data_IF_348367656850
#
_entry.id   IF_348367656850
#
_cell.length_a   1.000
_cell.length_b   1.000
_cell.length_c   1.000
_cell.angle_alpha   90.00
_cell.angle_beta   90.00
_cell.angle_gamma   90.00
#
_symmetry.space_group_name_H-M   'P 1'
#
loop_
_entity.id
_entity.type
_entity.pdbx_description
1 polymer ?
#
# COMPACT_ATOMS: atom_id res chain seq x y z
N UNK A 1 8.53 -41.78 -11.66
CA UNK A 1 8.90 -41.88 -10.41
C UNK A 1 8.93 -40.17 -9.70
N UNK A 2 8.78 -39.53 -10.61
CA UNK A 2 8.34 -38.13 -9.96
C UNK A 2 6.78 -37.73 -8.83
N UNK A 3 5.75 -38.57 -9.44
CA UNK A 3 4.70 -38.96 -8.75
C UNK A 3 4.95 -39.42 -7.44
N UNK A 4 5.41 -40.43 -7.51
CA UNK A 4 5.90 -41.21 -5.59
C UNK A 4 6.70 -39.79 -4.82
N UNK A 5 7.30 -39.11 -5.44
CA UNK A 5 7.98 -38.13 -4.61
C UNK A 5 6.73 -37.30 -3.95
N UNK A 6 5.91 -37.11 -5.11
CA UNK A 6 5.10 -35.64 -5.02
C UNK A 6 4.09 -36.10 -4.09
N UNK A 7 3.45 -37.47 -4.08
CA UNK A 7 2.81 -38.35 -3.03
C UNK A 7 3.42 -38.33 -1.55
N UNK A 8 4.65 -38.54 -1.48
CA UNK A 8 5.63 -38.58 -0.28
C UNK A 8 4.86 -37.05 0.51
N UNK A 9 5.46 -36.29 0.03
CA UNK A 9 5.51 -34.73 0.37
C UNK A 9 4.38 -34.36 0.86
N UNK A 10 2.74 -34.56 0.18
CA UNK A 10 1.30 -34.31 0.45
C UNK A 10 1.53 -35.23 1.94
N UNK A 11 1.66 -36.35 1.72
CA UNK A 11 1.74 -36.96 3.01
C UNK A 11 1.85 -36.53 3.99
N UNK A 12 3.78 -36.29 3.98
CA UNK A 12 4.03 -35.24 5.24
C UNK A 12 3.67 -34.25 5.42
N UNK A 13 3.15 -33.28 4.74
CA UNK A 13 2.25 -31.98 4.91
C UNK A 13 1.24 -32.51 5.42
N UNK A 14 0.07 -33.09 5.54
CA UNK A 14 -0.42 -33.82 6.12
C UNK A 14 -0.62 -33.96 7.52
N UNK A 15 -0.06 -34.56 7.98
CA UNK A 15 0.93 -35.23 9.05
C UNK A 15 1.07 -34.26 10.03
N UNK A 16 2.35 -33.02 9.23
CA UNK A 16 2.40 -31.72 10.02
C UNK A 16 1.41 -31.18 10.09
N UNK A 17 0.68 -30.71 9.47
CA UNK A 17 -0.63 -30.14 9.55
C UNK A 17 -1.32 -30.86 10.60
N UNK A 18 -1.86 -31.93 11.17
CA UNK A 18 -2.42 -32.76 12.18
C UNK A 18 -1.72 -32.48 12.93
N UNK A 19 -0.28 -32.71 13.21
CA UNK A 19 0.34 -32.27 14.33
C UNK A 19 0.56 -30.56 15.26
N UNK A 20 0.20 -29.99 14.32
CA UNK A 20 0.41 -28.53 14.37
C UNK A 20 -1.17 -27.99 15.21
N UNK A 21 -1.99 -28.98 14.60
CA UNK A 21 -3.34 -28.57 15.20
C UNK A 21 -3.61 -29.36 16.23
N UNK A 22 -3.25 -30.90 16.22
CA UNK A 22 -3.20 -31.42 18.08
C UNK A 22 -2.40 -30.13 18.85
N UNK A 23 -1.19 -29.84 18.83
CA UNK A 23 -0.38 -28.93 19.56
C UNK A 23 -0.93 -27.42 19.74
N UNK A 24 -1.79 -27.13 18.61
CA UNK A 24 -2.49 -25.48 19.04
C UNK A 24 -3.61 -26.24 19.94
N UNK A 25 -4.48 -26.97 19.81
CA UNK A 25 -5.30 -27.42 20.63
C UNK A 25 -5.14 -27.50 21.73
N UNK A 26 -3.93 -28.09 22.58
CA UNK A 26 -3.67 -28.64 23.51
C UNK A 26 -3.33 -27.50 24.49
N UNK A 27 -2.32 -26.54 23.70
CA UNK A 27 -1.82 -25.41 24.46
C UNK A 27 -2.96 -23.91 23.86
N UNK A 28 -3.62 -23.88 23.10
CA UNK A 28 -4.67 -23.08 23.33
C UNK A 28 -5.39 -22.14 24.38
N UNK A 29 -5.41 -22.60 25.70
CA UNK A 29 -5.33 -22.04 27.02
C UNK A 29 -4.36 -21.19 27.98
N UNK A 30 -2.76 -21.68 26.81
CA UNK A 30 -1.45 -20.85 27.32
C UNK A 30 -1.12 -20.06 26.22
N UNK A 31 -1.06 -20.44 25.19
CA UNK A 31 -0.70 -19.60 24.20
C UNK A 31 -1.76 -18.26 23.66
N UNK A 32 -3.46 -18.83 23.18
CA UNK A 32 -3.84 -18.18 23.06
C UNK A 32 -3.97 -17.88 20.93
N UNK A 33 -3.28 -18.83 20.77
CA UNK A 33 -2.38 -18.47 19.49
C UNK A 33 -3.92 -17.91 18.14
N UNK A 34 -4.50 -17.68 18.38
CA UNK A 34 -5.84 -17.38 17.62
C UNK A 34 -6.23 -15.79 17.88
N UNK A 35 -5.90 -15.30 19.30
CA UNK A 35 -6.46 -13.93 19.79
C UNK A 35 -5.63 -12.80 19.59
N UNK A 36 -6.19 -11.74 19.22
CA UNK A 36 -5.23 -10.58 18.21
C UNK A 36 -5.75 -9.71 19.17
N UNK A 37 -5.41 -8.62 19.76
CA UNK A 37 -6.61 -7.64 20.45
C UNK A 37 -6.97 -7.01 19.17
N UNK A 38 -5.76 -6.82 17.98
CA UNK A 38 -6.85 -6.35 16.42
C UNK A 38 -7.88 -7.12 15.92
N UNK A 39 -8.03 -8.16 16.30
CA UNK A 39 -8.91 -8.75 15.06
C UNK A 39 -10.79 -7.69 16.00
N UNK A 40 -10.53 -7.13 17.05
CA UNK A 40 -11.89 -7.00 17.56
C UNK A 40 -11.66 -5.41 16.55
N UNK A 41 -10.56 -4.91 15.88
CA UNK A 41 -10.26 -3.36 15.07
C UNK A 41 -11.41 -4.24 13.72
N UNK A 42 -12.56 -2.93 13.49
CA UNK A 42 -12.55 -2.80 12.08
C UNK A 42 -11.05 -2.81 11.35
N UNK A 43 -10.85 -3.54 10.60
CA UNK A 43 -9.65 -3.35 9.56
C UNK A 43 -10.59 -2.84 8.10
N UNK A 44 -10.99 -1.92 8.35
CA UNK A 44 -11.89 -1.50 7.13
C UNK A 44 -10.90 -0.76 6.23
N UNK A 45 -10.79 -0.49 4.84
CA UNK A 45 -10.19 0.15 3.88
C UNK A 45 -9.94 2.06 4.25
N UNK A 46 -11.07 2.32 5.06
CA UNK A 46 -10.27 3.82 5.75
C UNK A 46 -9.85 3.88 6.89
N UNK A 47 -9.72 2.77 8.03
CA UNK A 47 -8.90 2.84 8.51
C UNK A 47 -7.34 2.59 8.65
N UNK A 48 -7.40 1.67 7.58
CA UNK A 48 -5.86 1.68 6.65
C UNK A 48 -5.02 2.96 6.22
N UNK A 49 -6.00 2.84 5.37
CA UNK A 49 -5.87 4.76 4.39
C UNK A 49 -5.54 5.59 5.83
N UNK A 50 -6.29 6.27 6.70
CA UNK A 50 -6.16 6.63 8.10
C UNK A 50 -4.08 6.39 8.37
N UNK A 51 -3.80 4.90 8.93
CA UNK A 51 -2.87 4.70 9.46
C UNK A 51 -1.55 5.07 8.27
N UNK A 52 -1.73 4.65 6.87
CA UNK A 52 -0.40 5.00 5.88
C UNK A 52 -0.57 6.72 5.96
N UNK A 53 -2.00 7.50 6.18
CA UNK A 53 -1.54 8.96 6.03
C UNK A 53 -1.11 9.41 6.63
N UNK A 54 -1.47 9.00 8.50
CA UNK A 54 -0.78 9.27 9.83
C UNK A 54 1.22 9.40 9.71
N UNK A 55 1.62 7.62 9.20
CA UNK A 55 2.89 7.68 8.93
C UNK A 55 3.42 8.03 7.96
N UNK A 56 2.95 8.65 6.99
CA UNK A 56 3.56 9.69 5.67
C UNK A 56 3.50 11.22 5.84
N UNK A 57 2.77 11.12 6.52
CA UNK A 57 2.71 12.70 7.23
C UNK A 57 4.56 13.20 8.25
N UNK A 58 4.55 14.07 8.10
CA UNK A 58 6.15 14.75 8.72
C UNK A 58 5.51 14.84 10.36
N UNK A 59 4.60 15.27 9.89
CA UNK A 59 3.27 16.33 11.31
C UNK A 59 2.40 15.21 11.92
N UNK A 60 2.25 14.05 11.57
CA UNK A 60 1.71 13.02 12.09
C UNK A 60 1.93 12.70 13.48
N UNK A 61 0.85 12.09 13.86
CA UNK A 61 0.58 11.38 15.71
C UNK A 61 2.09 11.23 16.08
N UNK A 62 2.78 10.15 15.24
CA UNK A 62 3.85 9.16 15.73
C UNK A 62 5.28 9.69 15.70
N UNK A 63 5.16 10.99 15.97
CA UNK A 63 6.06 11.83 16.06
C UNK A 63 7.65 11.25 15.41
N UNK A 64 8.17 11.11 14.09
CA UNK A 64 8.99 10.52 13.37
C UNK A 64 9.41 11.05 12.37
N UNK A 65 9.35 12.34 12.48
CA UNK A 65 9.27 13.46 11.45
C UNK A 65 9.58 12.67 9.97
N UNK A 66 10.30 13.20 8.74
CA UNK A 66 10.28 13.28 7.75
C UNK A 66 10.62 11.33 7.31
N UNK A 67 11.32 10.74 8.80
CA UNK A 67 11.57 9.26 8.45
C UNK A 67 10.42 8.29 7.36
N UNK A 68 9.35 8.14 7.95
CA UNK A 68 8.91 7.17 6.96
C UNK A 68 8.55 7.58 5.45
N UNK A 69 8.42 8.62 5.11
CA UNK A 69 8.20 8.85 4.01
C UNK A 69 9.79 8.99 2.97
N UNK A 70 10.69 9.64 3.74
CA UNK A 70 12.20 8.93 3.40
C UNK A 70 12.39 7.68 2.87
N UNK A 71 11.94 6.99 4.34
CA UNK A 71 12.10 5.19 3.85
C UNK A 71 11.27 4.98 2.59
N UNK A 72 10.45 5.23 2.74
CA UNK A 72 9.34 5.18 1.13
C UNK A 72 10.23 5.30 -0.09
N UNK A 73 11.26 6.74 0.02
CA UNK A 73 11.31 7.08 -1.42
C UNK A 73 12.72 6.44 -1.62
N UNK A 74 13.61 5.72 -0.55
CA UNK A 74 14.57 5.01 -0.63
C UNK A 74 14.01 3.54 -0.51
N UNK A 75 13.02 2.69 -0.67
CA UNK A 75 12.43 2.00 -0.93
C UNK A 75 12.38 1.46 -2.13
N UNK A 76 11.58 2.66 -2.97
CA UNK A 76 11.73 2.85 -3.95
C UNK A 76 12.28 3.32 -5.07
N UNK A 77 13.54 3.54 -5.42
CA UNK A 77 14.92 4.22 -5.47
C UNK A 77 15.07 3.83 -7.32
N UNK A 78 14.82 2.51 -7.49
CA UNK A 78 14.88 1.79 -8.94
C UNK A 78 13.64 1.81 -9.44
N UNK A 79 11.83 2.67 -9.01
CA UNK A 79 10.79 2.38 -9.62
C UNK A 79 10.63 4.06 -9.27
N UNK A 80 11.01 4.87 -8.88
CA UNK A 80 11.04 5.76 -9.04
C UNK A 80 12.00 7.21 -9.89
N UNK A 81 11.56 8.20 -11.02
CA UNK A 81 12.58 9.28 -11.66
C UNK A 81 13.71 9.61 -10.28
N UNK A 82 15.04 9.71 -11.11
CA UNK A 82 15.94 10.12 -10.01
C UNK A 82 15.50 11.49 -9.19
N UNK A 83 14.55 12.38 -10.15
CA UNK A 83 14.59 13.59 -9.27
C UNK A 83 14.33 13.51 -7.58
N UNK A 84 13.06 12.66 -7.47
CA UNK A 84 12.97 11.93 -6.33
C UNK A 84 14.01 12.24 -5.28
N UNK A 85 14.92 11.38 -5.65
CA UNK A 85 16.16 10.87 -4.83
C UNK A 85 16.90 12.53 -4.32
N UNK A 86 16.34 13.45 -4.85
CA UNK A 86 16.90 14.78 -5.30
C UNK A 86 16.26 15.85 -4.15
N UNK A 87 14.98 15.31 -3.49
CA UNK A 87 14.17 15.95 -2.54
C UNK A 87 14.57 16.37 -1.68
N UNK A 88 14.86 17.51 -0.85
CA UNK A 88 15.40 17.65 0.29
C UNK A 88 14.04 18.16 1.37
N UNK A 89 13.74 16.94 2.11
CA UNK A 89 12.07 16.75 2.47
C UNK A 89 12.23 17.81 3.35
N UNK A 90 13.66 18.42 4.65
CA UNK A 90 13.82 19.12 5.64
C UNK A 90 13.31 20.60 4.48
N UNK A 91 13.39 20.94 3.70
CA UNK A 91 12.99 21.98 2.98
C UNK A 91 11.53 21.88 2.07
N UNK A 92 10.68 20.80 2.39
CA UNK A 92 9.77 20.57 1.82
C UNK A 92 8.58 21.26 2.66
N UNK A 93 7.41 21.53 1.56
CA UNK A 93 6.18 21.73 2.56
C UNK A 93 5.19 20.09 1.45
N UNK A 94 5.06 19.34 2.93
CA UNK A 94 4.24 18.42 1.96
C UNK A 94 3.23 18.34 2.97
N UNK A 95 1.76 17.78 2.19
CA UNK A 95 0.72 18.11 2.83
C UNK A 95 -0.13 16.45 2.17
N UNK A 96 -0.42 15.76 3.37
CA UNK A 96 -1.64 14.60 3.27
C UNK A 96 -3.16 14.76 3.10
N UNK A 97 -3.81 14.33 2.31
CA UNK A 97 -4.97 14.34 1.82
C UNK A 97 -5.99 12.93 1.76
N UNK A 98 -6.77 13.02 2.65
CA UNK A 98 -7.51 11.55 2.54
C UNK A 98 -8.66 11.67 1.91
N UNK A 99 -9.22 10.67 0.64
CA UNK A 99 -10.69 10.96 0.10
C UNK A 99 -10.38 11.91 -1.20
N UNK A 100 -9.08 12.63 -1.48
CA UNK A 100 -8.96 13.42 -2.29
C UNK A 100 -9.54 13.40 -3.80
N UNK A 101 -10.82 14.36 -3.89
CA UNK A 101 -11.87 13.88 -4.87
C UNK A 101 -11.04 14.35 -6.41
N UNK A 102 -11.19 13.62 -7.21
CA UNK A 102 -10.95 13.83 -8.57
C UNK A 102 -12.12 14.64 -9.54
N UNK A 103 -11.54 15.86 -10.08
CA UNK A 103 -12.18 17.01 -10.25
C UNK A 103 -12.49 16.75 -11.79
N UNK A 104 -11.83 15.85 -12.36
CA UNK A 104 -12.05 15.43 -13.88
C UNK A 104 -13.14 14.27 -13.89
N UNK A 105 -14.29 14.88 -14.42
CA UNK A 105 -15.12 14.71 -15.09
C UNK A 105 -16.51 14.13 -13.81
N UNK A 106 -17.99 14.07 -13.61
CA UNK A 106 -18.66 13.75 -12.85
C UNK A 106 -18.98 12.36 -12.15
N UNK A 107 -17.38 11.63 -12.43
CA UNK A 107 -17.40 10.16 -11.41
C UNK A 107 -17.64 10.43 -9.98
N UNK A 108 -17.44 11.50 -9.51
CA UNK A 108 -17.59 11.40 -7.59
C UNK A 108 -16.29 10.34 -7.00
N UNK A 109 -15.57 10.06 -7.49
CA UNK A 109 -14.04 9.54 -7.36
C UNK A 109 -13.31 10.26 -6.82
N UNK A 110 -12.81 9.64 -5.45
CA UNK A 110 -11.73 9.78 -4.85
C UNK A 110 -10.83 9.02 -4.52
N UNK A 111 -9.42 9.77 -4.46
CA UNK A 111 -7.88 8.75 -4.06
C UNK A 111 -7.93 8.81 -2.96
N UNK A 112 -7.80 7.57 -2.19
CA UNK A 112 -7.52 7.28 -0.72
C UNK A 112 -6.88 8.05 -0.50
N UNK A 113 -5.92 8.55 -0.40
CA UNK A 113 -4.90 8.60 -0.09
C UNK A 113 -3.84 9.69 -1.21
N UNK A 114 -3.78 10.90 -1.07
CA UNK A 114 -2.71 11.74 -1.95
C UNK A 114 -1.74 12.50 -1.11
N UNK A 115 -0.81 12.36 -1.12
CA UNK A 115 0.73 13.15 -0.34
C UNK A 115 1.25 14.02 -1.95
N UNK A 116 1.26 15.67 -1.36
CA UNK A 116 1.70 16.61 -2.42
C UNK A 116 3.08 16.75 -1.53
N UNK A 117 3.88 16.80 -2.20
CA UNK A 117 5.60 17.19 -1.62
C UNK A 117 5.88 18.69 -2.70
N UNK A 118 6.00 19.45 -1.60
CA UNK A 118 6.69 20.78 -2.82
C UNK A 118 8.05 21.04 -2.37
N UNK A 119 9.07 21.38 -3.27
CA UNK A 119 10.53 21.20 -2.57
C UNK A 119 10.63 22.11 -4.45
N UNK A 120 11.69 23.46 -3.72
CA UNK A 120 12.15 24.74 -4.82
C UNK A 120 11.87 24.61 -6.14
N UNK A 121 10.52 25.21 -5.58
CA UNK A 121 9.41 25.59 -6.78
C UNK A 121 8.63 23.62 -7.89
N UNK A 122 9.09 22.58 -7.57
CA UNK A 122 9.07 21.46 -8.13
C UNK A 122 7.91 20.82 -7.12
N UNK A 123 6.84 20.26 -7.96
CA UNK A 123 5.79 19.70 -7.41
C UNK A 123 5.60 17.93 -7.44
N UNK A 124 5.86 17.35 -6.65
CA UNK A 124 5.87 15.70 -6.66
C UNK A 124 4.51 15.26 -6.12
N UNK A 125 3.90 13.63 -6.39
CA UNK A 125 2.52 13.39 -5.85
C UNK A 125 2.86 12.32 -5.69
N UNK A 126 2.69 11.66 -4.52
CA UNK A 126 2.15 10.36 -4.38
C UNK A 126 0.98 9.52 -4.02
N UNK A 127 -0.19 9.03 -4.92
CA UNK A 127 -1.19 8.70 -4.52
C UNK A 127 -1.51 7.32 -4.15
N UNK A 128 -2.23 7.12 -3.13
CA UNK A 128 -2.42 5.16 -3.29
C UNK A 128 -3.65 4.81 -2.59
N UNK A 129 -3.68 4.65 -3.41
CA UNK A 129 -5.38 3.50 -3.61
C UNK A 129 -5.22 2.38 -2.63
N UNK A 130 -6.07 2.10 -1.90
CA UNK A 130 -5.95 1.28 -0.77
C UNK A 130 -7.41 0.26 -0.76
N UNK A 131 -7.09 -1.21 -1.51
CA UNK A 131 -8.23 -1.98 -1.69
C UNK A 131 -7.53 -3.78 -1.12
N UNK A 132 -7.90 -3.47 0.17
CA UNK A 132 -7.09 -4.64 0.68
C UNK A 132 -8.53 -5.96 1.07
N UNK A 133 -9.69 -5.89 0.66
CA UNK A 133 -10.76 -6.35 0.27
C UNK A 133 -11.35 -6.67 -0.66
N UNK A 134 -11.62 -5.61 -1.87
CA UNK A 134 -12.31 -5.37 -2.74
C UNK A 134 -11.41 -5.03 -4.42
N UNK A 135 -12.04 -5.15 -5.20
CA UNK A 135 -11.55 -4.99 -6.71
C UNK A 135 -11.76 -3.54 -6.87
N UNK A 136 -10.94 -2.92 -7.64
CA UNK A 136 -11.38 -1.01 -8.31
C UNK A 136 -12.38 -1.43 -8.95
N UNK A 137 -13.10 -0.07 -9.29
CA UNK A 137 -13.98 0.24 -10.30
C UNK A 137 -13.23 0.45 -11.77
N UNK A 138 -14.21 0.02 -12.61
CA UNK A 138 -13.83 0.24 -14.02
C UNK A 138 -12.72 1.40 -14.10
N UNK A 139 -11.42 1.03 -14.89
CA UNK A 139 -10.97 2.48 -15.07
C UNK A 139 -10.78 3.51 -14.63
N UNK A 140 -10.63 3.54 -12.88
CA UNK A 140 -10.59 4.32 -11.58
C UNK A 140 -9.10 4.76 -11.62
N UNK A 141 -8.25 3.37 -11.67
CA UNK A 141 -6.41 3.98 -11.83
C UNK A 141 -5.81 4.78 -13.17
N UNK A 142 -6.84 4.51 -14.08
CA UNK A 142 -6.77 5.68 -16.02
C UNK A 142 -6.62 6.68 -15.21
N UNK A 143 -8.11 7.13 -14.42
CA UNK A 143 -8.63 8.39 -14.07
C UNK A 143 -7.58 9.06 -13.44
N UNK A 144 -7.21 8.11 -12.48
CA UNK A 144 -6.38 9.14 -11.20
C UNK A 144 -4.75 9.20 -12.12
N UNK A 145 -4.47 8.38 -12.82
CA UNK A 145 -2.91 8.64 -13.40
C UNK A 145 -3.22 9.53 -14.47
N UNK A 146 -4.27 9.80 -15.18
CA UNK A 146 -4.57 11.09 -16.26
C UNK A 146 -4.70 12.35 -15.62
N UNK A 147 -5.22 12.39 -14.33
CA UNK A 147 -5.21 13.31 -13.47
C UNK A 147 -3.82 13.94 -12.72
N UNK A 148 -3.20 13.18 -12.27
CA UNK A 148 -1.91 13.35 -11.62
C UNK A 148 -0.79 13.46 -12.29
N UNK A 149 -0.59 13.17 -13.84
CA UNK A 149 0.21 13.48 -14.87
C UNK A 149 0.20 15.20 -15.48
N UNK A 150 -1.31 15.12 -15.59
CA UNK A 150 -2.07 17.17 -15.52
C UNK A 150 -1.06 17.80 -14.52
N UNK A 151 -1.73 17.38 -12.85
CA UNK A 151 -1.02 18.20 -11.65
C UNK A 151 0.23 18.33 -12.02
N UNK A 152 0.57 17.21 -11.82
CA UNK A 152 2.05 17.01 -11.29
C UNK A 152 3.45 16.62 -12.41
N UNK A 153 3.04 16.92 -13.93
CA UNK A 153 3.87 16.63 -15.15
C UNK A 153 4.85 15.87 -14.78
N UNK A 154 5.17 14.81 -15.30
CA UNK A 154 6.37 13.77 -14.84
C UNK A 154 6.68 13.71 -13.53
N UNK A 155 6.14 13.76 -12.31
CA UNK A 155 6.67 14.49 -10.93
C UNK A 155 5.35 13.50 -10.17
N UNK A 156 4.89 12.22 -10.70
CA UNK A 156 4.12 11.36 -9.83
C UNK A 156 3.80 10.00 -9.69
N UNK A 157 3.87 9.15 -8.76
CA UNK A 157 3.42 8.03 -8.55
C UNK A 157 2.33 7.03 -8.19
N UNK A 158 1.77 6.58 -8.69
CA UNK A 158 0.32 5.60 -8.27
C UNK A 158 0.90 4.14 -7.35
N UNK A 159 0.12 4.02 -6.22
CA UNK A 159 0.39 3.02 -5.90
C UNK A 159 -1.12 2.18 -5.69
N UNK A 160 -1.22 1.16 -5.78
CA UNK A 160 -2.32 0.16 -5.62
C UNK A 160 -2.05 -1.04 -4.34
N UNK A 161 -2.65 -0.63 -3.90
CA UNK A 161 -2.66 -1.79 -2.23
C UNK A 161 -3.77 -2.58 -2.45
N UNK A 162 -3.27 -3.81 -2.70
CA UNK A 162 -4.48 -4.85 -2.78
C UNK A 162 -4.01 -6.64 -1.59
N UNK A 163 -5.19 -6.71 -1.06
CA UNK A 163 -5.21 -7.72 0.07
C UNK A 163 -4.56 -8.95 -0.43
N UNK A 164 -3.93 -9.27 -1.48
CA UNK A 164 -3.60 -10.47 -2.43
C UNK A 164 -1.94 -10.24 -2.53
N UNK A 165 -1.84 -9.02 -2.33
CA UNK A 165 -0.43 -8.69 -3.18
C UNK A 165 -0.01 -9.12 -4.52
N UNK A 166 -1.08 -9.24 -5.06
CA UNK A 166 -0.96 -9.36 -6.66
C UNK A 166 -2.07 -8.19 -7.43
N UNK A 167 -0.85 -7.70 -8.29
CA UNK A 167 -1.93 -6.65 -9.57
C UNK A 167 -1.83 -7.51 -10.35
N UNK A 168 -2.90 -7.91 -10.49
CA UNK A 168 -3.22 -8.83 -11.95
C UNK A 168 -3.61 -7.65 -12.79
N UNK A 169 -3.41 -6.77 -13.68
CA UNK A 169 -3.98 -6.01 -14.73
C UNK A 169 -3.03 -6.12 -15.60
N UNK A 170 -3.16 -6.36 -16.77
CA UNK A 170 -2.68 -6.11 -17.96
C UNK A 170 -3.31 -5.07 -18.78
N UNK A 171 -2.24 -3.91 -19.11
CA UNK A 171 -2.51 -3.11 -19.26
C UNK A 171 -2.00 -1.67 -19.10
N UNK A 172 -1.19 -1.60 -17.57
CA UNK A 172 -0.21 -0.88 -16.90
C UNK A 172 1.34 -1.06 -16.92
N UNK A 173 2.06 -0.65 -17.58
CA UNK A 173 3.29 -0.97 -17.60
C UNK A 173 4.16 0.49 -17.47
N UNK A 174 4.63 0.78 -16.41
CA UNK A 174 5.29 1.63 -16.14
C UNK A 174 5.93 1.64 -14.67
N UNK A 175 7.04 2.39 -14.17
CA UNK A 175 7.88 2.47 -13.40
C UNK A 175 7.28 3.39 -12.58
N UNK A 176 6.48 3.53 -12.92
CA UNK A 176 5.28 4.60 -11.74
C UNK A 176 4.20 3.91 -11.11
N UNK A 177 3.54 3.18 -11.46
CA UNK A 177 2.69 1.96 -10.56
C UNK A 177 3.53 1.22 -9.72
N UNK A 178 3.02 1.04 -9.03
CA UNK A 178 3.19 -0.10 -7.56
C UNK A 178 2.03 -0.78 -7.42
#
# INVERSE_FOLDING_TARGET
MQSKVLLNLLDEVVQEKKVNSLFLNRYKNLLAPKFSIFSYFRTDELILSNILADLLDPQGSHGQDYLFIKKWIELRKNGLDESWQKINLDQSKITVKLEEKNWRLDTLRRMDILIEIFCHGEKYALCIENKPFASDQKNQLKDYADELEQRYPNQWQLIYLSGSGKVNRPGFIGDRFA
#
